data_IF_720018684209
#
_entry.id   IF_720018684209
#
_cell.length_a   1.000
_cell.length_b   1.000
_cell.length_c   1.000
_cell.angle_alpha   90.00
_cell.angle_beta   90.00
_cell.angle_gamma   90.00
#
_symmetry.space_group_name_H-M   'P 1'
#
loop_
_entity.id
_entity.type
_entity.pdbx_description
1 polymer ?
#
# COMPACT_ATOMS: atom_id res chain seq x y z
N UNK A 1 -17.16 -8.87 -3.43
CA UNK A 1 -16.31 -8.54 -4.28
C UNK A 1 -15.36 -7.65 -4.44
N UNK A 2 -14.31 -7.31 -4.57
CA UNK A 2 -13.03 -6.96 -4.13
C UNK A 2 -12.86 -5.77 -3.06
N UNK A 3 -12.83 -5.47 -1.19
CA UNK A 3 -12.45 -4.32 -0.91
C UNK A 3 -11.31 -3.23 -1.15
N UNK A 4 -10.53 -3.35 -2.07
CA UNK A 4 -9.36 -3.01 -2.36
C UNK A 4 -8.99 -2.71 -4.05
N UNK A 5 -10.14 -2.30 -4.47
CA UNK A 5 -9.77 -2.26 -5.95
C UNK A 5 -8.96 -1.48 -6.53
N UNK A 6 -8.59 -0.01 -5.76
CA UNK A 6 -7.81 0.90 -5.99
C UNK A 6 -6.70 0.39 -5.87
N UNK A 7 -6.20 -0.34 -4.63
CA UNK A 7 -4.72 -1.43 -4.31
C UNK A 7 -5.15 -2.22 -5.56
N UNK A 8 -5.94 -3.40 -6.10
CA UNK A 8 -5.53 -3.89 -7.21
C UNK A 8 -5.20 -3.52 -8.30
N UNK A 9 -5.60 -1.92 -8.71
CA UNK A 9 -5.04 -1.17 -9.93
C UNK A 9 -3.64 -0.65 -10.10
N UNK A 10 -2.94 -0.51 -8.80
CA UNK A 10 -1.83 -0.05 -8.21
C UNK A 10 -0.91 -1.42 -8.57
N UNK A 11 -1.49 -2.39 -8.38
CA UNK A 11 -0.31 -3.84 -8.67
C UNK A 11 -0.25 -4.49 -9.50
N UNK A 12 -1.36 -4.23 -10.35
CA UNK A 12 -1.74 -4.61 -11.89
C UNK A 12 -0.05 -5.05 -12.85
N UNK A 13 0.16 -3.66 -12.60
CA UNK A 13 1.45 -3.84 -13.55
C UNK A 13 2.83 -3.70 -13.09
N UNK A 14 3.43 -4.36 -12.97
CA UNK A 14 5.23 -4.35 -12.24
C UNK A 14 5.73 -3.77 -13.70
N UNK A 15 5.26 -2.81 -13.98
CA UNK A 15 6.16 -1.85 -15.59
C UNK A 15 6.55 -1.06 -14.96
N UNK A 16 8.08 -0.68 -15.76
CA UNK A 16 8.81 0.72 -14.99
C UNK A 16 7.81 2.04 -14.74
N UNK A 17 6.58 1.94 -14.80
CA UNK A 17 6.15 2.92 -14.64
C UNK A 17 5.65 3.42 -13.14
N UNK A 18 5.55 4.15 -12.48
CA UNK A 18 5.08 4.58 -11.30
C UNK A 18 4.23 4.79 -11.39
N UNK A 19 3.43 3.64 -10.40
CA UNK A 19 1.65 3.72 -9.96
C UNK A 19 1.56 4.30 -8.24
N UNK A 20 0.68 5.00 -7.80
CA UNK A 20 0.78 5.85 -6.81
C UNK A 20 -1.28 5.98 -6.54
N UNK A 21 -1.52 5.70 -5.50
CA UNK A 21 -3.12 6.13 -4.72
C UNK A 21 -3.10 6.15 -3.61
N UNK A 22 -4.38 6.95 -3.04
CA UNK A 22 -4.67 7.05 -1.79
C UNK A 22 -5.80 6.22 -1.64
N UNK A 23 -6.06 5.59 -0.63
CA UNK A 23 -6.67 4.32 -0.17
C UNK A 23 -7.56 4.74 1.21
N UNK A 24 -9.03 5.50 0.63
CA UNK A 24 -9.75 5.98 2.00
C UNK A 24 -10.51 4.77 2.08
N UNK A 25 -10.52 4.18 3.39
CA UNK A 25 -10.97 2.89 4.21
C UNK A 25 -12.47 3.25 4.99
N UNK A 26 -13.23 2.10 5.03
CA UNK A 26 -14.68 2.61 5.87
C UNK A 26 -14.23 3.31 7.26
N UNK A 27 -13.77 3.23 7.77
CA UNK A 27 -13.50 3.29 9.28
C UNK A 27 -13.04 4.98 9.06
N UNK A 28 -12.60 5.72 7.68
CA UNK A 28 -11.88 7.13 7.94
C UNK A 28 -10.69 7.19 7.75
N UNK A 29 -10.13 5.63 7.91
CA UNK A 29 -8.24 5.85 7.52
C UNK A 29 -7.91 6.29 6.24
N UNK A 30 -6.97 6.78 5.77
CA UNK A 30 -6.38 7.17 4.99
C UNK A 30 -5.16 6.43 4.44
N UNK A 31 -4.69 5.82 3.95
CA UNK A 31 -3.29 5.12 3.77
C UNK A 31 -3.00 6.01 2.12
N UNK A 32 -1.70 6.40 2.03
CA UNK A 32 -0.81 6.61 1.11
C UNK A 32 -0.20 5.32 0.74
N UNK A 33 -0.06 5.37 -0.91
CA UNK A 33 0.00 3.40 -1.48
C UNK A 33 1.20 4.03 -2.61
N UNK A 34 2.01 3.40 -2.87
CA UNK A 34 3.25 3.67 -4.08
C UNK A 34 3.84 2.56 -4.12
N UNK A 35 3.83 2.23 -5.52
CA UNK A 35 4.20 1.13 -6.78
C UNK A 35 5.04 2.05 -7.39
N UNK A 36 6.19 0.98 -7.35
CA UNK A 36 7.75 1.70 -8.00
C UNK A 36 8.00 3.26 -7.47
N UNK A 37 8.35 3.08 -6.18
CA UNK A 37 8.64 4.89 -5.59
C UNK A 37 10.54 5.16 -6.13
N UNK A 38 10.88 6.09 -6.50
CA UNK A 38 12.20 6.19 -6.83
C UNK A 38 13.38 6.15 -5.72
N UNK A 39 12.95 5.71 -4.67
CA UNK A 39 13.81 5.87 -3.36
C UNK A 39 14.06 4.60 -2.94
N UNK A 40 12.94 3.36 -2.64
CA UNK A 40 13.16 2.32 -2.10
C UNK A 40 12.51 1.30 -2.23
N UNK A 41 11.42 1.62 -3.39
CA UNK A 41 11.05 -0.06 -3.98
C UNK A 41 11.69 -0.58 -3.94
N UNK A 42 12.54 -1.58 -3.63
CA UNK A 42 12.95 -3.07 -4.18
C UNK A 42 12.08 -3.52 -5.57
N UNK A 43 13.18 -3.34 -6.67
CA UNK A 43 12.56 -3.74 -7.85
C UNK A 43 12.66 -5.40 -7.46
N UNK A 44 11.08 -6.20 -6.62
CA UNK A 44 11.52 -7.67 -7.11
C UNK A 44 10.35 -7.54 -8.55
N UNK A 45 11.04 -6.70 -9.32
CA UNK A 45 10.40 -6.89 -10.39
C UNK A 45 11.19 -8.65 -11.17
N UNK A 46 10.26 -9.23 -11.69
CA UNK A 46 10.37 -10.22 -12.59
C UNK A 46 9.45 -9.05 -13.27
N UNK A 47 10.07 -8.38 -14.50
CA UNK A 47 9.85 -7.32 -14.99
C UNK A 47 8.33 -7.78 -16.15
N UNK A 48 7.26 -8.17 -15.56
CA UNK A 48 6.66 -9.12 -16.50
C UNK A 48 5.07 -9.00 -15.51
N UNK A 49 5.42 -9.15 -14.01
CA UNK A 49 4.71 -9.37 -13.07
C UNK A 49 3.73 -8.66 -12.33
N UNK A 50 2.96 -8.79 -11.23
CA UNK A 50 2.17 -7.63 -10.70
C UNK A 50 3.12 -7.58 -9.29
N UNK A 51 3.20 -6.36 -8.27
CA UNK A 51 3.89 -5.93 -7.56
C UNK A 51 3.49 -6.58 -6.42
N UNK A 52 4.86 -7.19 -5.67
CA UNK A 52 4.53 -7.81 -4.82
C UNK A 52 4.69 -7.43 -3.37
N UNK A 53 5.25 -6.09 -3.49
CA UNK A 53 5.89 -4.88 -2.13
C UNK A 53 5.82 -3.56 -2.93
N UNK A 54 5.34 -2.61 -1.78
CA UNK A 54 4.76 -1.35 -2.01
C UNK A 54 5.16 -0.45 -0.70
N UNK A 55 5.44 0.43 -1.54
CA UNK A 55 5.50 2.04 -0.30
C UNK A 55 4.20 2.26 0.69
N UNK A 56 4.20 2.53 1.66
CA UNK A 56 2.95 2.86 2.07
C UNK A 56 3.38 3.75 3.10
N UNK A 57 2.35 5.02 3.13
CA UNK A 57 2.47 6.00 4.72
C UNK A 57 1.09 5.80 5.01
N UNK A 58 1.23 5.27 6.45
CA UNK A 58 -0.30 5.21 7.18
C UNK A 58 0.21 6.10 8.48
N UNK A 59 -1.60 7.21 8.38
CA UNK A 59 -1.37 7.91 9.35
C UNK A 59 -1.24 7.72 10.75
N UNK A 60 -1.08 8.65 11.49
CA UNK A 60 -0.96 8.70 13.08
C UNK A 60 -2.49 7.81 13.56
N UNK A 61 -2.25 7.15 14.48
CA UNK A 61 -3.40 6.34 15.37
C UNK A 61 -3.83 5.23 14.36
N UNK A 62 -3.07 4.85 13.29
CA UNK A 62 -3.48 3.57 12.48
C UNK A 62 -1.99 2.58 12.89
N UNK A 63 -2.91 1.60 13.52
CA UNK A 63 -1.73 0.52 13.57
C UNK A 63 -0.73 0.10 12.37
N UNK A 64 0.22 0.30 12.23
CA UNK A 64 1.22 -0.74 11.17
C UNK A 64 0.37 -2.03 11.01
N UNK A 65 0.99 -2.68 9.57
CA UNK A 65 1.22 -3.47 9.60
C UNK A 65 2.60 -4.79 10.37
N UNK A 66 2.59 -5.53 10.66
CA UNK A 66 3.12 -6.53 11.67
C UNK A 66 4.43 -6.95 10.56
N UNK A 67 4.19 -7.11 9.23
CA UNK A 67 4.97 -7.45 8.55
C UNK A 67 5.47 -6.69 7.27
N UNK A 68 6.60 -6.45 7.11
CA UNK A 68 7.81 -5.67 6.06
C UNK A 68 8.16 -4.91 7.06
N UNK A 69 8.86 -3.57 6.63
CA UNK A 69 9.84 -2.56 7.32
C UNK A 69 9.18 -1.51 7.30
N UNK A 70 9.19 -1.01 8.35
CA UNK A 70 8.22 -0.06 8.31
C UNK A 70 8.73 0.98 9.84
N UNK A 71 9.28 2.61 9.48
CA UNK A 71 9.40 3.29 10.32
C UNK A 71 8.70 4.64 10.55
N UNK A 72 8.15 4.79 11.96
CA UNK A 72 7.91 6.50 11.96
C UNK A 72 9.05 7.21 12.07
N UNK A 73 8.38 7.92 11.07
CA UNK A 73 8.98 9.56 11.00
C UNK A 73 7.66 10.43 10.83
N UNK A 74 8.63 11.74 12.02
CA UNK A 74 6.96 12.79 11.35
C UNK A 74 5.72 12.45 11.66
N UNK A 75 5.48 11.32 13.14
CA UNK A 75 4.24 11.17 13.24
C UNK A 75 3.16 10.41 12.43
N UNK A 76 4.33 9.90 11.12
CA UNK A 76 3.15 8.84 9.88
C UNK A 76 4.27 7.63 9.96
N UNK A 77 4.03 6.51 9.70
CA UNK A 77 4.34 5.58 9.84
C UNK A 77 4.72 5.29 8.11
N UNK A 78 6.07 5.03 7.90
CA UNK A 78 6.07 4.80 6.50
C UNK A 78 7.00 3.52 6.11
N UNK A 79 6.63 3.24 4.85
CA UNK A 79 7.07 1.44 5.17
C UNK A 79 7.24 0.65 3.79
N UNK A 80 7.97 -0.37 3.95
CA UNK A 80 8.14 -1.33 2.54
C UNK A 80 7.05 -2.34 2.80
N UNK A 81 6.20 -2.55 2.49
CA UNK A 81 5.29 -3.66 3.04
C UNK A 81 4.81 -5.11 1.67
N UNK A 82 4.35 -5.90 2.05
CA UNK A 82 4.22 -6.95 1.08
C UNK A 82 2.61 -6.74 0.35
N UNK A 83 1.94 -7.05 -0.55
CA UNK A 83 0.57 -6.39 -1.02
C UNK A 83 -0.22 -7.31 -0.37
N UNK A 84 -0.14 -8.39 0.44
CA UNK A 84 -1.02 -9.02 1.33
C UNK A 84 -1.67 -8.51 2.72
N UNK A 85 -0.31 -8.22 2.85
CA UNK A 85 0.10 -7.29 4.57
C UNK A 85 -1.10 -5.85 4.38
N UNK A 86 -0.98 -5.29 3.40
CA UNK A 86 -1.64 -3.68 2.42
C UNK A 86 -3.20 -4.40 2.50
N UNK A 87 -3.44 -5.54 1.87
CA UNK A 87 -4.75 -5.87 1.73
C UNK A 87 -5.45 -5.97 3.28
N UNK A 88 -4.36 -6.86 4.44
CA UNK A 88 -5.00 -7.40 5.53
C UNK A 88 -5.21 -5.85 5.77
N UNK A 89 -4.34 -4.68 5.74
CA UNK A 89 -4.60 -3.72 6.56
C UNK A 89 -5.68 -2.97 6.28
N UNK A 90 -6.02 -2.83 5.01
CA UNK A 90 -7.29 -2.14 4.45
C UNK A 90 -8.65 -2.48 4.67
N UNK A 91 -8.71 -4.38 4.97
CA UNK A 91 -9.61 -5.24 5.35
C UNK A 91 -9.80 -5.00 6.42
N UNK A 92 -9.24 -4.89 7.76
CA UNK A 92 -9.01 -4.13 8.92
C UNK A 92 -10.07 -2.85 9.71
N UNK A 93 -9.58 -2.09 8.60
CA UNK A 93 -9.72 -0.93 8.26
C UNK A 93 -11.49 -0.90 7.46
N UNK A 94 -11.79 -1.59 7.88
CA UNK A 94 -13.40 -1.98 6.73
C UNK A 94 -13.25 -1.48 4.98
N UNK A 95 -12.15 -2.23 4.59
CA UNK A 95 -11.95 -1.79 3.38
C UNK A 95 -12.31 -0.70 2.36
N UNK A 96 -11.81 -0.57 0.96
CA UNK A 96 -11.89 0.66 0.51
C UNK A 96 -13.63 1.07 0.84
N UNK A 97 -13.39 2.69 1.14
CA UNK A 97 -15.23 3.70 0.93
C UNK A 97 -15.00 3.55 -0.71
N UNK A 98 -16.70 3.56 -1.02
CA UNK A 98 -16.60 3.88 -2.56
C UNK A 98 -16.78 5.05 -2.53
N UNK A 99 -16.01 6.04 -3.72
CA UNK A 99 -15.90 7.28 -4.21
C UNK A 99 -16.87 7.84 -4.78
#
# INVERSE_FOLDING_TARGET
MSATATLDRIIDHGTTDQASGIITCADGAVLGVYANSLVHSLPMADSAGPYTHLEVVIPEGVEPPEGGWIINRDQHWRGYVEVEDVRELIARHGGEAAA
#
